data_IF_695146974334
#
_entry.id   IF_695146974334
#
_cell.length_a   1.000
_cell.length_b   1.000
_cell.length_c   1.000
_cell.angle_alpha   90.00
_cell.angle_beta   90.00
_cell.angle_gamma   90.00
#
_symmetry.space_group_name_H-M   'P 1'
#
loop_
_entity.id
_entity.type
_entity.pdbx_description
1 polymer ?
#
# COMPACT_ATOMS: atom_id res chain seq x y z
N UNK A 1 22.59 1.98 4.65
CA UNK A 1 21.19 1.59 4.56
C UNK A 1 20.32 2.75 4.05
N UNK A 2 19.44 2.43 3.12
CA UNK A 2 18.55 3.44 2.54
C UNK A 2 17.11 2.93 2.49
N UNK A 3 16.49 2.78 3.67
CA UNK A 3 15.11 2.30 3.78
C UNK A 3 14.17 3.04 2.83
N UNK A 4 12.95 2.53 2.71
CA UNK A 4 11.94 3.13 1.85
C UNK A 4 11.81 4.63 2.12
N UNK A 5 11.27 5.37 1.15
CA UNK A 5 11.07 6.81 1.27
C UNK A 5 9.99 7.17 2.29
N UNK A 6 10.41 7.64 3.46
CA UNK A 6 9.49 8.02 4.52
C UNK A 6 8.40 8.96 3.98
N UNK A 7 7.23 8.91 4.61
CA UNK A 7 6.11 9.75 4.20
C UNK A 7 6.43 11.23 4.43
N UNK A 8 6.65 11.96 3.34
CA UNK A 8 6.96 13.38 3.41
C UNK A 8 6.00 14.19 2.56
N UNK A 9 6.31 15.47 2.39
CA UNK A 9 5.46 16.36 1.60
C UNK A 9 5.59 16.04 0.11
N UNK A 10 6.46 15.09 -0.22
CA UNK A 10 6.67 14.68 -1.61
C UNK A 10 6.54 13.18 -1.75
N UNK A 11 5.67 12.57 -0.94
CA UNK A 11 5.47 11.12 -0.97
C UNK A 11 4.07 10.79 -1.48
N UNK A 12 3.97 9.73 -2.27
CA UNK A 12 2.69 9.30 -2.83
C UNK A 12 2.62 7.78 -2.92
N UNK A 13 1.77 7.19 -2.09
CA UNK A 13 1.61 5.73 -2.08
C UNK A 13 0.30 5.33 -2.74
N UNK A 14 0.37 4.41 -3.70
CA UNK A 14 -0.81 3.94 -4.40
C UNK A 14 -0.75 2.43 -4.61
N UNK A 15 -1.66 1.71 -3.96
CA UNK A 15 -1.71 0.26 -4.07
C UNK A 15 -3.05 -0.19 -4.64
N UNK A 16 -3.01 -1.24 -5.47
CA UNK A 16 -4.22 -1.77 -6.08
C UNK A 16 -4.11 -3.28 -6.29
N UNK A 17 -5.18 -3.99 -5.94
CA UNK A 17 -5.20 -5.44 -6.08
C UNK A 17 -6.14 -5.86 -7.21
N UNK A 18 -5.68 -6.81 -8.03
CA UNK A 18 -6.47 -7.29 -9.15
C UNK A 18 -6.21 -8.77 -9.41
N UNK A 19 -7.05 -9.39 -10.24
CA UNK A 19 -6.89 -10.80 -10.54
C UNK A 19 -8.18 -11.57 -10.40
N UNK A 20 -8.13 -12.69 -9.67
CA UNK A 20 -9.31 -13.50 -9.48
C UNK A 20 -9.67 -14.29 -10.72
N UNK A 21 -10.87 -14.04 -11.24
CA UNK A 21 -11.34 -14.74 -12.43
C UNK A 21 -12.27 -13.85 -13.26
N UNK A 22 -13.14 -13.12 -12.57
CA UNK A 22 -14.07 -12.23 -13.25
C UNK A 22 -13.87 -10.78 -12.79
N UNK A 23 -13.92 -9.86 -13.76
CA UNK A 23 -13.74 -8.44 -13.45
C UNK A 23 -14.92 -7.89 -12.67
N UNK A 24 -14.74 -7.73 -11.37
CA UNK A 24 -15.80 -7.21 -10.51
C UNK A 24 -15.30 -6.04 -9.66
N UNK A 25 -16.08 -4.96 -9.61
CA UNK A 25 -15.74 -3.76 -8.83
C UNK A 25 -15.31 -4.11 -7.41
N UNK A 26 -16.03 -5.01 -6.79
CA UNK A 26 -15.72 -5.43 -5.42
C UNK A 26 -14.29 -5.97 -5.33
N UNK A 27 -13.77 -6.44 -6.46
CA UNK A 27 -12.41 -6.97 -6.50
C UNK A 27 -11.40 -5.88 -6.82
N UNK A 28 -11.82 -4.63 -6.66
CA UNK A 28 -10.95 -3.49 -6.92
C UNK A 28 -9.93 -3.30 -5.80
N UNK A 29 -10.40 -2.88 -4.63
CA UNK A 29 -9.50 -2.67 -3.51
C UNK A 29 -8.35 -1.76 -3.85
N UNK A 30 -8.65 -0.60 -4.42
CA UNK A 30 -7.63 0.36 -4.80
C UNK A 30 -7.48 1.44 -3.73
N UNK A 31 -6.24 1.88 -3.51
CA UNK A 31 -5.96 2.91 -2.52
C UNK A 31 -4.81 3.81 -2.96
N UNK A 32 -5.14 5.02 -3.36
CA UNK A 32 -4.14 5.98 -3.82
C UNK A 32 -4.11 7.22 -2.92
N UNK A 33 -3.06 7.33 -2.13
CA UNK A 33 -2.91 8.47 -1.22
C UNK A 33 -1.69 9.31 -1.58
N UNK A 34 -1.94 10.59 -1.91
CA UNK A 34 -0.86 11.50 -2.27
C UNK A 34 -0.71 12.62 -1.24
N UNK A 35 0.37 12.57 -0.48
CA UNK A 35 0.63 13.58 0.54
C UNK A 35 0.79 14.95 -0.08
N UNK A 36 1.36 14.99 -1.28
CA UNK A 36 1.57 16.26 -1.98
C UNK A 36 0.25 16.83 -2.47
N UNK A 37 -0.81 16.04 -2.36
CA UNK A 37 -2.14 16.48 -2.80
C UNK A 37 -2.99 16.89 -1.60
N UNK A 38 -2.36 16.94 -0.42
CA UNK A 38 -3.06 17.33 0.80
C UNK A 38 -2.23 18.32 1.61
N UNK A 39 -2.77 18.71 2.77
CA UNK A 39 -2.08 19.65 3.64
C UNK A 39 -1.23 18.91 4.67
N UNK A 40 -0.21 19.61 5.21
CA UNK A 40 0.69 19.04 6.21
C UNK A 40 -0.06 18.34 7.33
N UNK A 41 -1.01 19.05 7.94
CA UNK A 41 -1.80 18.49 9.03
C UNK A 41 -2.59 17.27 8.56
N UNK A 42 -3.13 17.35 7.35
CA UNK A 42 -3.91 16.27 6.77
C UNK A 42 -3.07 14.99 6.67
N UNK A 43 -1.82 15.14 6.27
CA UNK A 43 -0.92 14.01 6.12
C UNK A 43 -0.65 13.36 7.49
N UNK A 44 -0.17 14.15 8.43
CA UNK A 44 0.14 13.65 9.76
C UNK A 44 -1.07 12.95 10.37
N UNK A 45 -2.23 13.61 10.32
CA UNK A 45 -3.45 13.05 10.86
C UNK A 45 -3.82 11.75 10.14
N UNK A 46 -3.58 11.73 8.83
CA UNK A 46 -3.89 10.55 8.02
C UNK A 46 -3.07 9.35 8.47
N UNK A 47 -1.75 9.50 8.48
CA UNK A 47 -0.86 8.43 8.90
C UNK A 47 -1.20 7.94 10.30
N UNK A 48 -1.33 8.89 11.23
CA UNK A 48 -1.65 8.55 12.61
C UNK A 48 -3.02 7.90 12.70
N UNK A 49 -3.95 8.33 11.85
CA UNK A 49 -5.30 7.78 11.84
C UNK A 49 -5.28 6.30 11.49
N UNK A 50 -4.79 5.98 10.29
CA UNK A 50 -4.72 4.60 9.84
C UNK A 50 -3.96 3.74 10.84
N UNK A 51 -2.81 4.23 11.27
CA UNK A 51 -1.98 3.50 12.24
C UNK A 51 -2.75 3.25 13.53
N UNK A 52 -3.43 4.29 14.01
CA UNK A 52 -4.21 4.19 15.25
C UNK A 52 -5.38 3.23 15.07
N UNK A 53 -5.68 2.88 13.82
CA UNK A 53 -6.78 1.98 13.52
C UNK A 53 -6.32 0.52 13.53
N UNK A 54 -5.02 0.32 13.29
CA UNK A 54 -4.46 -1.02 13.28
C UNK A 54 -4.81 -1.77 14.56
N UNK A 55 -4.43 -1.20 15.71
CA UNK A 55 -4.70 -1.81 17.02
C UNK A 55 -6.19 -1.76 17.38
N UNK A 56 -6.98 -1.10 16.55
CA UNK A 56 -8.41 -0.98 16.78
C UNK A 56 -9.19 -1.69 15.69
N UNK A 57 -8.50 -2.47 14.87
CA UNK A 57 -9.12 -3.21 13.79
C UNK A 57 -8.95 -4.71 13.97
N UNK A 58 -9.62 -5.49 13.13
CA UNK A 58 -9.55 -6.95 13.20
C UNK A 58 -8.12 -7.43 12.91
N UNK A 59 -7.92 -8.73 13.02
CA UNK A 59 -6.60 -9.31 12.77
C UNK A 59 -6.46 -9.72 11.31
N UNK A 60 -5.21 -9.82 10.85
CA UNK A 60 -4.94 -10.19 9.46
C UNK A 60 -5.07 -11.70 9.28
N UNK A 61 -5.33 -12.11 8.04
CA UNK A 61 -5.48 -13.52 7.74
C UNK A 61 -4.30 -14.08 6.95
N UNK A 62 -3.11 -13.99 7.53
CA UNK A 62 -1.91 -14.49 6.88
C UNK A 62 -1.62 -13.71 5.60
N UNK A 63 -0.36 -13.74 5.16
CA UNK A 63 0.08 -13.03 3.96
C UNK A 63 -0.85 -13.29 2.77
N UNK A 64 -1.47 -14.46 2.76
CA UNK A 64 -2.38 -14.83 1.68
C UNK A 64 -3.60 -15.58 2.23
N UNK A 65 -4.71 -14.86 2.35
CA UNK A 65 -5.94 -15.45 2.87
C UNK A 65 -6.74 -16.11 1.75
N UNK A 66 -7.60 -17.07 2.12
CA UNK A 66 -8.44 -17.80 1.16
C UNK A 66 -9.54 -16.93 0.57
N UNK A 67 -10.25 -17.46 -0.42
CA UNK A 67 -11.32 -16.71 -1.06
C UNK A 67 -11.49 -17.07 -2.52
N UNK A 68 -12.44 -16.43 -3.17
CA UNK A 68 -12.71 -16.70 -4.59
C UNK A 68 -11.53 -16.25 -5.46
N UNK A 69 -11.66 -16.48 -6.76
CA UNK A 69 -10.60 -16.10 -7.68
C UNK A 69 -9.65 -17.24 -7.96
N UNK A 70 -8.86 -17.11 -9.03
CA UNK A 70 -7.90 -18.14 -9.40
C UNK A 70 -6.48 -17.57 -9.42
N UNK A 71 -6.33 -16.38 -9.98
CA UNK A 71 -5.02 -15.73 -10.06
C UNK A 71 -5.09 -14.31 -9.54
N UNK A 72 -4.63 -14.11 -8.31
CA UNK A 72 -4.65 -12.78 -7.70
C UNK A 72 -3.24 -12.20 -7.63
N UNK A 73 -3.14 -10.88 -7.75
CA UNK A 73 -1.85 -10.20 -7.71
C UNK A 73 -1.99 -8.81 -7.11
N UNK A 74 -0.93 -8.35 -6.44
CA UNK A 74 -0.93 -7.03 -5.83
C UNK A 74 0.02 -6.09 -6.55
N UNK A 75 -0.39 -4.83 -6.68
CA UNK A 75 0.42 -3.82 -7.36
C UNK A 75 0.64 -2.61 -6.46
N UNK A 76 1.87 -2.43 -6.01
CA UNK A 76 2.21 -1.30 -5.14
C UNK A 76 3.08 -0.28 -5.88
N UNK A 77 2.57 0.93 -6.01
CA UNK A 77 3.29 1.99 -6.70
C UNK A 77 3.68 3.10 -5.72
N UNK A 78 4.95 3.13 -5.33
CA UNK A 78 5.44 4.13 -4.39
C UNK A 78 6.14 5.27 -5.14
N UNK A 79 5.48 6.42 -5.22
CA UNK A 79 6.03 7.58 -5.91
C UNK A 79 6.67 8.54 -4.91
N UNK A 80 8.00 8.65 -4.97
CA UNK A 80 8.73 9.54 -4.07
C UNK A 80 9.58 10.53 -4.85
N UNK A 81 9.43 11.81 -4.53
CA UNK A 81 10.19 12.86 -5.21
C UNK A 81 11.09 13.61 -4.23
N UNK A 82 12.39 13.41 -4.37
CA UNK A 82 13.36 14.06 -3.49
C UNK A 82 14.31 14.94 -4.29
N UNK A 83 15.40 15.36 -3.65
CA UNK A 83 16.39 16.22 -4.30
C UNK A 83 17.40 15.38 -5.07
N UNK A 84 17.84 14.29 -4.45
CA UNK A 84 18.82 13.39 -5.08
C UNK A 84 18.13 12.29 -5.87
N UNK A 85 16.99 11.82 -5.35
CA UNK A 85 16.24 10.75 -6.00
C UNK A 85 14.79 11.18 -6.22
N UNK A 86 14.42 11.35 -7.49
CA UNK A 86 13.06 11.76 -7.84
C UNK A 86 12.47 10.83 -8.89
N UNK A 87 11.66 9.87 -8.45
CA UNK A 87 11.03 8.92 -9.35
C UNK A 87 10.00 8.06 -8.61
N UNK A 88 9.41 7.12 -9.34
CA UNK A 88 8.40 6.23 -8.74
C UNK A 88 8.87 4.78 -8.78
N UNK A 89 8.31 3.97 -7.89
CA UNK A 89 8.67 2.56 -7.81
C UNK A 89 7.42 1.67 -7.81
N UNK A 90 7.21 0.95 -8.91
CA UNK A 90 6.07 0.06 -9.03
C UNK A 90 6.48 -1.39 -8.86
N UNK A 91 5.65 -2.16 -8.15
CA UNK A 91 5.93 -3.58 -7.92
C UNK A 91 4.67 -4.41 -8.06
N UNK A 92 4.72 -5.42 -8.91
CA UNK A 92 3.57 -6.31 -9.13
C UNK A 92 3.97 -7.76 -8.92
N UNK A 93 3.37 -8.39 -7.92
CA UNK A 93 3.64 -9.79 -7.61
C UNK A 93 2.39 -10.50 -7.13
N UNK A 94 2.14 -11.70 -7.69
CA UNK A 94 0.98 -12.51 -7.33
C UNK A 94 0.80 -12.65 -5.83
N UNK A 95 -0.44 -12.79 -5.39
CA UNK A 95 -0.75 -12.92 -3.97
C UNK A 95 -0.07 -14.17 -3.39
N UNK A 96 0.01 -15.22 -4.19
CA UNK A 96 0.62 -16.47 -3.77
C UNK A 96 2.06 -16.24 -3.29
N UNK A 97 2.66 -15.15 -3.75
CA UNK A 97 4.03 -14.83 -3.38
C UNK A 97 4.09 -13.47 -2.68
N UNK A 98 2.94 -12.83 -2.54
CA UNK A 98 2.85 -11.53 -1.88
C UNK A 98 3.58 -11.55 -0.53
N UNK A 99 4.73 -10.88 -0.46
CA UNK A 99 5.54 -10.80 0.76
C UNK A 99 4.86 -9.96 1.84
N UNK A 100 5.33 -10.11 3.07
CA UNK A 100 4.77 -9.36 4.19
C UNK A 100 4.73 -7.87 3.88
N UNK A 101 5.73 -7.39 3.16
CA UNK A 101 5.81 -5.99 2.78
C UNK A 101 4.60 -5.57 1.95
N UNK A 102 4.17 -6.45 1.06
CA UNK A 102 3.03 -6.18 0.20
C UNK A 102 1.73 -6.17 1.00
N UNK A 103 1.50 -7.24 1.76
CA UNK A 103 0.31 -7.36 2.58
C UNK A 103 0.26 -6.26 3.64
N UNK A 104 1.44 -5.80 4.05
CA UNK A 104 1.53 -4.75 5.06
C UNK A 104 1.44 -3.37 4.44
N UNK A 105 1.86 -3.27 3.17
CA UNK A 105 1.83 -2.01 2.46
C UNK A 105 0.40 -1.63 2.08
N UNK A 106 -0.41 -2.64 1.77
CA UNK A 106 -1.80 -2.42 1.40
C UNK A 106 -2.68 -2.21 2.64
N UNK A 107 -2.21 -2.71 3.77
CA UNK A 107 -2.94 -2.59 5.02
C UNK A 107 -2.51 -1.33 5.78
N UNK A 108 -1.23 -1.24 6.10
CA UNK A 108 -0.70 -0.09 6.82
C UNK A 108 -0.06 0.90 5.86
N UNK A 109 0.74 0.39 4.93
CA UNK A 109 1.40 1.25 3.97
C UNK A 109 2.65 1.90 4.54
N UNK A 110 3.15 1.35 5.64
CA UNK A 110 4.35 1.89 6.28
C UNK A 110 5.52 0.93 6.13
N UNK A 111 6.73 1.49 6.17
CA UNK A 111 7.94 0.68 6.05
C UNK A 111 7.93 -0.50 7.01
N UNK A 112 8.22 -1.69 6.49
CA UNK A 112 8.24 -2.90 7.32
C UNK A 112 9.58 -3.07 7.99
N UNK A 113 9.56 -3.41 9.27
CA UNK A 113 10.79 -3.60 10.04
C UNK A 113 10.48 -4.10 11.44
#
# INVERSE_FOLDING_TARGET
MKPLPVLNQDTVIELAREGGFAFIPKLAGQRRIALADITPEQRQRLNQLLNQTLPYAQEEGQPDSPGSGDQRYFRVQISYYSQTLRSEIVLLIPETSAPQALVDLWKTGQVDE
#
